data_IF_692084861104
#
_entry.id   IF_692084861104
#
_cell.length_a   1.000
_cell.length_b   1.000
_cell.length_c   1.000
_cell.angle_alpha   90.00
_cell.angle_beta   90.00
_cell.angle_gamma   90.00
#
_symmetry.space_group_name_H-M   'P 1'
#
loop_
_entity.id
_entity.type
_entity.pdbx_description
1 polymer ?
#
# COMPACT_ATOMS: atom_id res chain seq x y z
N UNK A 1 -59.46 -20.78 15.02
CA UNK A 1 -58.26 -21.52 15.47
C UNK A 1 -57.27 -21.09 15.86
N UNK A 2 -56.16 -21.59 16.55
CA UNK A 2 -55.35 -20.98 17.37
C UNK A 2 -53.95 -20.42 16.82
N UNK A 3 -53.58 -19.73 17.32
CA UNK A 3 -52.01 -19.08 16.41
C UNK A 3 -50.92 -18.45 17.11
N UNK A 4 -51.43 -18.53 18.63
CA UNK A 4 -50.28 -18.08 19.88
C UNK A 4 -49.15 -18.13 19.22
N UNK A 5 -47.98 -17.14 18.92
CA UNK A 5 -47.19 -16.62 19.25
C UNK A 5 -46.45 -15.46 19.34
N UNK A 6 -46.60 -14.55 20.38
CA UNK A 6 -45.90 -13.21 20.95
C UNK A 6 -44.26 -13.63 21.52
N UNK A 7 -43.40 -13.82 20.82
CA UNK A 7 -41.67 -13.71 20.90
C UNK A 7 -41.61 -12.01 21.27
N UNK A 8 -41.84 -11.45 22.45
CA UNK A 8 -41.03 -9.76 22.30
C UNK A 8 -39.82 -10.55 22.50
N UNK A 9 -38.93 -10.12 21.93
CA UNK A 9 -37.79 -10.17 21.75
C UNK A 9 -36.88 -8.66 21.53
N UNK A 10 -37.08 -7.94 22.36
CA UNK A 10 -36.53 -6.39 22.59
C UNK A 10 -35.75 -5.98 21.26
N UNK A 11 -36.54 -4.54 20.92
CA UNK A 11 -35.51 -3.79 20.04
C UNK A 11 -34.39 -3.76 20.52
N UNK A 12 -33.54 -4.75 20.34
CA UNK A 12 -32.03 -4.52 20.24
C UNK A 12 -31.65 -3.87 19.13
N UNK A 13 -31.90 -2.10 20.18
CA UNK A 13 -30.56 -0.67 19.47
C UNK A 13 -29.42 -1.23 18.56
N UNK A 14 -28.68 -2.59 17.96
CA UNK A 14 -27.96 -2.78 17.85
C UNK A 14 -27.11 -1.97 16.60
N UNK A 15 -26.42 -0.68 17.59
CA UNK A 15 -25.77 0.09 16.86
C UNK A 15 -24.91 -0.27 16.17
N UNK A 16 -25.29 -0.39 14.86
CA UNK A 16 -24.36 -1.18 13.54
C UNK A 16 -23.01 -0.28 13.46
N UNK A 17 -22.10 -0.71 14.58
CA UNK A 17 -20.76 -0.17 14.10
C UNK A 17 -19.68 -0.39 12.87
N UNK A 18 -20.39 0.53 12.39
CA UNK A 18 -19.34 0.25 10.57
C UNK A 18 -18.34 0.77 10.99
N UNK A 19 -17.55 -0.34 11.50
CA UNK A 19 -15.67 -0.09 11.66
C UNK A 19 -15.72 0.25 10.48
N UNK A 20 -15.08 1.31 10.21
CA UNK A 20 -14.60 2.28 9.24
C UNK A 20 -13.37 1.01 8.67
N UNK A 21 -13.43 0.93 7.38
CA UNK A 21 -12.11 -0.14 6.87
C UNK A 21 -11.27 0.78 6.90
N UNK A 22 -10.16 0.35 7.37
CA UNK A 22 -8.94 0.99 6.58
C UNK A 22 -8.60 1.21 5.37
N UNK A 23 -8.16 2.95 4.83
CA UNK A 23 -7.70 3.04 3.90
C UNK A 23 -6.59 3.32 3.67
N UNK A 24 -6.40 2.05 2.37
CA UNK A 24 -4.93 1.23 2.08
C UNK A 24 -4.42 2.43 0.82
N UNK A 25 -3.95 4.01 1.97
CA UNK A 25 -3.61 5.37 1.16
C UNK A 25 -2.51 5.25 0.92
N UNK A 26 -1.43 5.13 0.90
CA UNK A 26 -0.44 4.71 0.78
C UNK A 26 -0.03 3.44 -0.82
N UNK A 27 -0.91 2.42 -0.94
CA UNK A 27 -0.93 0.94 -1.68
C UNK A 27 -1.58 2.02 -2.91
N UNK A 28 -2.87 2.88 -3.13
CA UNK A 28 -3.53 3.78 -3.83
C UNK A 28 -2.21 5.01 -4.70
N UNK A 29 -1.77 5.92 -3.35
CA UNK A 29 -0.69 6.53 -3.51
C UNK A 29 0.50 5.49 -4.63
N UNK A 30 0.88 5.01 -4.08
CA UNK A 30 1.95 3.74 -5.41
C UNK A 30 1.27 3.64 -6.52
N UNK A 31 -0.20 2.95 -6.49
CA UNK A 31 -0.77 2.56 -7.50
C UNK A 31 -1.02 4.02 -8.68
N UNK A 32 -1.30 5.22 -8.57
CA UNK A 32 -1.56 6.67 -8.65
C UNK A 32 -0.16 6.96 -9.51
N UNK A 33 1.24 6.18 -8.58
CA UNK A 33 2.62 6.60 -9.11
C UNK A 33 2.82 5.72 -10.48
N UNK A 34 2.53 4.70 -10.77
CA UNK A 34 2.06 3.66 -11.29
C UNK A 34 1.69 4.06 -12.72
N UNK A 35 0.28 4.23 -12.58
CA UNK A 35 -0.30 4.76 -13.31
C UNK A 35 0.02 5.91 -14.43
N UNK A 36 1.19 7.09 -13.64
CA UNK A 36 1.53 8.04 -14.26
C UNK A 36 2.62 8.07 -14.72
N UNK A 37 3.56 7.35 -14.59
CA UNK A 37 4.67 6.97 -15.11
C UNK A 37 4.57 5.66 -15.73
N UNK A 38 4.06 4.53 -15.75
CA UNK A 38 4.03 3.11 -16.46
C UNK A 38 3.07 3.02 -17.49
N UNK A 39 1.67 3.95 -16.97
CA UNK A 39 0.74 3.86 -17.91
C UNK A 39 -0.23 2.35 -17.65
N UNK A 40 0.31 1.69 -16.65
CA UNK A 40 -0.50 0.74 -16.23
C UNK A 40 -0.18 0.64 -14.87
N UNK A 41 -1.44 -0.42 -14.28
CA UNK A 41 -1.35 -0.68 -13.13
C UNK A 41 0.09 -1.21 -11.97
N UNK A 42 -0.08 -0.91 -11.26
CA UNK A 42 1.44 -1.59 -9.98
C UNK A 42 1.10 -2.86 -9.43
N UNK A 43 0.12 -3.13 -9.48
CA UNK A 43 -1.38 -4.71 -9.23
C UNK A 43 -0.43 -5.57 -10.23
N UNK A 44 -0.54 -5.65 -10.96
CA UNK A 44 0.06 -6.47 -11.96
C UNK A 44 1.51 -7.37 -11.00
N UNK A 45 2.07 -6.78 -10.64
CA UNK A 45 3.46 -7.11 -10.00
C UNK A 45 2.97 -8.06 -8.78
N UNK A 46 1.65 -8.12 -7.89
CA UNK A 46 1.24 -8.50 -7.14
C UNK A 46 1.25 -10.21 -7.10
N UNK A 47 1.83 -10.71 -5.64
CA UNK A 47 2.27 -12.01 -5.94
C UNK A 47 3.37 -12.57 -7.39
N UNK A 48 3.60 -11.48 -7.36
CA UNK A 48 5.03 -11.80 -8.75
C UNK A 48 6.22 -12.14 -7.88
N UNK A 49 6.95 -13.14 -8.56
CA UNK A 49 8.13 -13.73 -7.89
C UNK A 49 8.41 -14.26 -6.36
N UNK A 50 9.28 -13.94 -5.65
CA UNK A 50 9.81 -14.50 -4.33
C UNK A 50 9.30 -13.20 -3.43
N UNK A 51 9.12 -12.17 -3.82
CA UNK A 51 9.42 -10.72 -2.92
C UNK A 51 8.08 -10.01 -3.58
N UNK A 52 7.65 -9.53 -4.92
CA UNK A 52 6.67 -8.40 -5.02
C UNK A 52 5.19 -9.01 -4.81
N UNK A 53 4.49 -8.55 -3.29
CA UNK A 53 3.82 -8.82 -2.90
C UNK A 53 4.05 -9.20 -0.79
N UNK A 54 3.01 -10.23 0.15
CA UNK A 54 2.87 -10.28 1.08
C UNK A 54 4.07 -11.35 1.60
N UNK A 55 5.46 -10.57 2.07
CA UNK A 55 6.33 -11.37 2.43
C UNK A 55 7.31 -11.42 1.84
N UNK A 56 8.31 -11.83 1.60
CA UNK A 56 9.30 -12.07 0.72
C UNK A 56 10.50 -13.61 1.29
N UNK A 57 10.94 -14.28 0.37
CA UNK A 57 12.13 -15.40 1.18
C UNK A 57 12.90 -15.90 0.02
N UNK A 58 13.97 -15.95 -0.41
CA UNK A 58 14.95 -17.07 -1.16
C UNK A 58 15.98 -15.99 -1.83
N UNK A 59 16.07 -16.04 -3.26
CA UNK A 59 16.34 -15.55 -3.82
C UNK A 59 15.69 -14.44 -4.85
N UNK A 60 15.58 -13.78 -5.31
CA UNK A 60 14.85 -13.06 -6.47
C UNK A 60 14.92 -13.57 -7.71
N UNK A 61 13.77 -13.86 -8.38
CA UNK A 61 14.00 -14.62 -10.39
C UNK A 61 14.14 -13.90 -10.73
N UNK A 62 14.43 -12.31 -11.04
CA UNK A 62 14.74 -11.51 -12.08
C UNK A 62 15.29 -10.32 -11.14
N UNK A 63 15.18 -9.03 -12.15
CA UNK A 63 15.60 -7.59 -12.26
C UNK A 63 14.48 -7.02 -11.01
N UNK A 64 13.03 -7.56 -11.25
CA UNK A 64 11.90 -6.94 -11.24
C UNK A 64 11.64 -7.68 -9.85
N UNK A 65 11.56 -8.30 -9.18
CA UNK A 65 11.74 -9.36 -8.06
C UNK A 65 12.60 -8.90 -7.15
N UNK A 66 13.71 -8.46 -7.48
CA UNK A 66 14.97 -7.87 -6.79
C UNK A 66 14.31 -6.40 -6.58
N UNK A 67 13.77 -5.78 -7.40
CA UNK A 67 13.01 -4.64 -6.84
C UNK A 67 12.09 -4.54 -5.61
N UNK A 68 11.25 -5.80 -5.85
CA UNK A 68 10.77 -5.63 -4.89
C UNK A 68 11.16 -6.03 -3.15
N UNK A 69 11.91 -7.10 -3.64
CA UNK A 69 13.32 -7.30 -2.25
C UNK A 69 13.64 -5.63 -1.54
N UNK A 70 14.11 -4.93 -2.48
CA UNK A 70 15.08 -3.84 -2.04
C UNK A 70 13.89 -3.00 -1.70
N UNK A 71 12.19 -3.05 -2.01
CA UNK A 71 11.16 -2.28 -2.16
C UNK A 71 10.80 -2.56 0.00
N UNK A 72 10.96 -3.62 -0.09
CA UNK A 72 10.37 -4.40 1.60
C UNK A 72 11.44 -4.11 2.35
N UNK A 73 12.89 -4.45 2.15
CA UNK A 73 14.06 -3.99 2.88
C UNK A 73 14.03 -2.54 3.33
N UNK A 74 13.84 -1.84 2.51
CA UNK A 74 13.43 0.30 2.23
C UNK A 74 12.50 0.13 3.81
N UNK A 75 11.27 -0.93 4.03
CA UNK A 75 10.22 -0.37 4.78
C UNK A 75 10.69 -1.10 6.01
N UNK A 76 11.52 -2.27 6.03
CA UNK A 76 12.08 -2.91 7.54
C UNK A 76 12.64 -2.47 8.14
N UNK A 77 13.70 -1.49 7.04
CA UNK A 77 14.64 -0.43 7.76
C UNK A 77 14.13 0.71 8.22
N UNK A 78 13.14 1.37 7.38
CA UNK A 78 12.57 2.46 8.23
C UNK A 78 11.66 1.67 9.24
N UNK A 79 11.04 0.87 9.45
CA UNK A 79 9.98 0.68 11.49
C UNK A 79 11.66 0.50 11.70
N UNK A 80 12.61 -0.31 11.78
CA UNK A 80 13.84 -0.90 12.62
C UNK A 80 14.16 0.87 13.06
N UNK A 81 14.67 1.97 12.53
CA UNK A 81 14.74 3.59 12.77
C UNK A 81 13.75 4.27 13.71
N UNK A 82 12.52 3.63 13.16
CA UNK A 82 11.76 4.33 14.09
C UNK A 82 11.14 5.75 12.72
N UNK A 83 11.49 5.94 11.85
CA UNK A 83 10.80 5.97 10.85
C UNK A 83 9.57 6.21 10.69
N UNK A 84 9.09 4.66 10.72
CA UNK A 84 7.76 4.22 10.14
C UNK A 84 7.27 3.58 11.67
N UNK A 85 6.08 4.05 12.13
CA UNK A 85 5.13 3.25 12.82
C UNK A 85 5.42 2.01 13.50
N UNK A 86 5.04 1.02 12.26
CA UNK A 86 4.36 -0.16 12.12
C UNK A 86 4.53 -0.62 10.63
N UNK A 87 5.01 -1.72 10.18
CA UNK A 87 4.35 -2.46 8.82
C UNK A 87 3.07 -1.85 8.27
N UNK A 88 1.98 -2.26 9.33
CA UNK A 88 0.53 -1.68 8.81
C UNK A 88 0.68 -0.41 8.31
N UNK A 89 1.39 0.62 8.65
CA UNK A 89 1.26 1.88 8.37
C UNK A 89 2.07 2.11 7.19
N UNK A 90 2.83 1.48 6.82
CA UNK A 90 3.39 1.49 5.60
C UNK A 90 2.05 1.35 4.34
N UNK A 91 1.45 0.57 4.41
CA UNK A 91 0.01 0.59 3.43
C UNK A 91 -1.39 1.58 3.84
N UNK A 92 -0.94 2.34 4.60
CA UNK A 92 -2.23 2.71 5.12
C UNK A 92 -1.99 4.27 4.92
N UNK A 93 -0.88 4.63 5.74
CA UNK A 93 -0.82 6.39 5.18
C UNK A 93 -0.26 6.78 4.11
N UNK A 94 -1.40 8.48 4.69
CA UNK A 94 -1.47 8.99 3.08
C UNK A 94 0.10 9.79 2.85
N UNK A 95 0.74 10.12 2.00
CA UNK A 95 1.43 10.86 1.39
C UNK A 95 1.25 11.73 0.50
N UNK A 96 1.68 12.58 -0.01
CA UNK A 96 1.63 13.55 -1.11
C UNK A 96 1.93 13.74 -2.27
N UNK A 97 2.37 13.20 -3.26
CA UNK A 97 2.50 13.64 -4.34
C UNK A 97 1.91 14.16 -5.53
N UNK A 98 2.52 14.29 -6.66
CA UNK A 98 2.11 14.70 -8.18
C UNK A 98 2.55 14.37 -9.33
N UNK A 99 1.28 13.95 -10.63
CA UNK A 99 1.63 13.44 -11.60
C UNK A 99 2.02 15.13 -12.50
N UNK A 100 3.21 15.26 -13.07
CA UNK A 100 3.38 15.99 -14.12
C UNK A 100 4.04 15.65 -15.50
N UNK A 101 3.03 15.91 -16.40
CA UNK A 101 3.35 15.21 -17.68
C UNK A 101 4.17 14.08 -17.36
N UNK A 102 3.39 12.73 -17.44
CA UNK A 102 3.68 11.84 -17.20
C UNK A 102 5.13 11.55 -16.35
N UNK A 103 5.64 12.35 -15.39
CA UNK A 103 6.79 12.13 -14.45
C UNK A 103 6.17 12.67 -13.28
N UNK A 104 6.30 11.53 -12.41
CA UNK A 104 6.31 11.87 -10.65
C UNK A 104 6.89 12.47 -9.88
N UNK A 105 6.34 13.63 -9.19
CA UNK A 105 6.62 14.56 -8.64
C UNK A 105 6.39 14.60 -6.78
N UNK A 106 7.73 14.62 -6.50
CA UNK A 106 7.41 14.44 -5.14
C UNK A 106 7.22 16.07 -4.07
N UNK A 107 6.45 15.87 -3.57
CA UNK A 107 5.71 16.86 -3.03
C UNK A 107 6.32 16.95 -1.51
N UNK A 108 6.83 18.06 -0.54
CA UNK A 108 7.18 18.26 0.29
C UNK A 108 6.38 17.80 1.59
N UNK A 109 7.01 17.23 2.41
CA UNK A 109 5.85 17.03 3.83
C UNK A 109 6.54 16.70 4.94
N UNK A 110 6.13 17.39 6.39
CA UNK A 110 6.10 17.68 7.33
C UNK A 110 6.89 16.27 8.21
N UNK A 111 6.76 15.13 8.04
CA UNK A 111 7.24 13.71 8.69
C UNK A 111 7.72 12.89 7.79
N UNK A 112 9.07 12.91 8.49
CA UNK A 112 9.99 11.59 7.62
C UNK A 112 9.34 10.45 7.52
N UNK A 113 8.24 10.21 8.23
CA UNK A 113 7.61 8.93 7.88
C UNK A 113 6.99 8.92 6.27
N UNK A 114 6.23 10.25 5.81
CA UNK A 114 5.57 10.03 4.60
C UNK A 114 6.95 10.44 3.65
N UNK A 115 7.96 10.90 3.32
CA UNK A 115 9.20 10.99 2.88
C UNK A 115 9.81 9.62 2.75
N UNK A 116 9.70 8.66 3.79
CA UNK A 116 10.40 7.61 3.16
C UNK A 116 9.42 6.80 2.56
N UNK A 117 7.96 7.14 2.83
CA UNK A 117 7.11 6.16 2.28
C UNK A 117 7.00 6.67 0.58
N UNK A 118 7.03 7.80 0.38
CA UNK A 118 7.12 8.69 -0.81
C UNK A 118 8.71 7.91 -1.68
N UNK A 119 9.59 8.26 -1.10
CA UNK A 119 10.86 7.99 -1.70
C UNK A 119 10.59 6.16 -1.97
N UNK A 120 9.75 5.53 -1.43
CA UNK A 120 10.21 4.37 -1.80
C UNK A 120 9.33 3.48 -2.34
N UNK A 121 7.73 4.35 -2.49
CA UNK A 121 6.74 4.65 -3.85
C UNK A 121 7.83 4.94 -5.48
N UNK A 122 8.36 6.05 -5.58
CA UNK A 122 9.19 6.38 -6.41
C UNK A 122 10.12 5.29 -6.88
N UNK A 123 10.46 4.89 -5.99
CA UNK A 123 12.35 4.15 -6.24
C UNK A 123 11.47 2.47 -6.67
N UNK A 124 10.65 1.90 -6.58
CA UNK A 124 10.09 1.26 -7.20
C UNK A 124 9.78 1.03 -8.48
N UNK A 125 8.83 2.03 -8.85
CA UNK A 125 8.19 2.52 -10.25
C UNK A 125 9.44 2.79 -10.92
N UNK A 126 10.07 3.86 -10.73
CA UNK A 126 10.91 4.54 -11.45
C UNK A 126 12.19 3.07 -12.03
N UNK A 127 12.27 1.90 -11.18
CA UNK A 127 13.26 1.02 -11.13
C UNK A 127 12.03 0.02 -12.17
N UNK A 128 11.23 -0.32 -11.93
CA UNK A 128 9.92 -0.68 -12.61
C UNK A 128 9.80 -0.27 -14.29
N UNK A 129 9.96 0.90 -14.33
CA UNK A 129 10.13 1.49 -15.42
C UNK A 129 10.86 1.02 -15.99
N UNK A 130 12.46 1.27 -15.64
CA UNK A 130 13.74 0.77 -16.09
C UNK A 130 13.66 -0.83 -16.67
N UNK A 131 12.99 -1.35 -16.01
CA UNK A 131 13.44 -2.81 -16.25
C UNK A 131 12.02 -3.41 -17.92
N UNK A 132 11.55 -2.31 -18.00
CA UNK A 132 10.50 -2.80 -19.09
C UNK A 132 9.95 -1.95 -20.42
N UNK A 133 11.50 -0.96 -20.79
CA UNK A 133 11.75 -0.55 -21.30
C UNK A 133 13.07 -1.03 -21.92
#
# INVERSE_FOLDING_TARGET
MLGLLVALCTFFNASVTFASRPQMLALWNMEGMSMCLLHYTGLVYNSYGCFCGSGGSGYPIDGIDACCMNHDNCYDDAVKRGDCSSTWAEYTTDYKWECTDGMIVCTSTRSTFTITLQFASLSIVDKIYVYDE
#
